data_IF_621798795582
#
_entry.id   IF_621798795582
#
_cell.length_a   1.000
_cell.length_b   1.000
_cell.length_c   1.000
_cell.angle_alpha   90.00
_cell.angle_beta   90.00
_cell.angle_gamma   90.00
#
_symmetry.space_group_name_H-M   'P 1'
#
loop_
_entity.id
_entity.type
_entity.pdbx_description
1 polymer ?
#
# COMPACT_ATOMS: atom_id res chain seq x y z
N UNK A 1 -24.37 12.64 4.86
CA UNK A 1 -23.33 12.13 6.02
C UNK A 1 -23.19 10.65 5.32
N UNK A 2 -24.05 10.10 4.91
CA UNK A 2 -24.56 8.81 4.97
C UNK A 2 -23.77 8.02 3.58
N UNK A 3 -23.53 9.34 2.47
CA UNK A 3 -22.78 8.73 1.40
C UNK A 3 -21.40 9.06 1.56
N UNK A 4 -20.44 9.73 2.65
CA UNK A 4 -19.30 10.05 2.96
C UNK A 4 -18.99 8.40 3.72
N UNK A 5 -19.76 8.34 4.57
CA UNK A 5 -19.47 7.09 5.23
C UNK A 5 -19.60 5.40 4.54
N UNK A 6 -20.52 5.67 3.28
CA UNK A 6 -20.27 4.54 2.31
C UNK A 6 -19.13 4.78 1.09
N UNK A 7 -18.68 5.80 0.98
CA UNK A 7 -17.64 6.03 0.02
C UNK A 7 -16.00 5.44 0.63
N UNK A 8 -16.20 6.09 1.70
CA UNK A 8 -15.12 5.36 3.05
C UNK A 8 -14.38 4.18 2.77
N UNK A 9 -15.54 3.41 3.40
CA UNK A 9 -15.96 1.79 3.15
C UNK A 9 -15.63 1.34 1.95
N UNK A 10 -15.61 2.18 0.72
CA UNK A 10 -15.62 1.95 -0.94
C UNK A 10 -13.91 1.63 -0.85
N UNK A 11 -13.07 3.01 -0.36
CA UNK A 11 -12.01 3.23 -0.37
C UNK A 11 -11.51 2.29 0.82
N UNK A 12 -11.93 2.36 1.64
CA UNK A 12 -10.49 0.48 2.79
C UNK A 12 -10.76 -0.44 2.12
N UNK A 13 -12.39 -1.02 1.77
CA UNK A 13 -12.28 -2.10 0.65
C UNK A 13 -11.28 -2.05 -0.94
N UNK A 14 -11.31 -1.25 -1.37
CA UNK A 14 -10.28 -0.83 -2.36
C UNK A 14 -9.02 -0.79 -2.20
N UNK A 15 -8.67 0.08 -0.68
CA UNK A 15 -7.39 -0.26 -0.53
C UNK A 15 -6.65 -1.00 0.31
N UNK A 16 -7.13 -1.76 0.53
CA UNK A 16 -6.92 -3.72 1.00
C UNK A 16 -6.86 -4.72 -0.27
N UNK A 17 -7.90 -4.53 -1.15
CA UNK A 17 -7.52 -5.29 -1.84
C UNK A 17 -6.64 -4.99 -3.45
N UNK A 18 -6.42 -3.69 -3.41
CA UNK A 18 -5.74 -3.46 -4.06
C UNK A 18 -3.81 -3.60 -4.39
N UNK A 19 -3.81 -4.02 -2.71
CA UNK A 19 -2.22 -4.16 -1.76
C UNK A 19 -2.04 -6.16 -1.91
N UNK A 20 -2.94 -6.46 -2.14
CA UNK A 20 -3.15 -8.36 -2.22
C UNK A 20 -2.56 -8.44 -3.24
N UNK A 21 -3.02 -10.00 -3.64
CA UNK A 21 -2.95 -10.79 -4.92
C UNK A 21 -3.89 -10.05 -6.21
N UNK A 22 -5.06 -9.56 -5.26
CA UNK A 22 -6.57 -8.83 -5.83
C UNK A 22 -6.18 -7.68 -6.96
N UNK A 23 -6.80 -7.53 -7.75
CA UNK A 23 -6.56 -6.17 -8.89
C UNK A 23 -7.72 -5.32 -7.84
N UNK A 24 -6.66 -3.76 -7.95
CA UNK A 24 -7.59 -2.96 -7.36
C UNK A 24 -6.95 -1.41 -8.10
N UNK A 25 -7.30 -0.41 -7.90
CA UNK A 25 -7.30 0.87 -7.93
C UNK A 25 -7.00 2.09 -7.02
N UNK A 26 -6.99 1.80 -5.49
CA UNK A 26 -7.02 2.35 -4.56
C UNK A 26 -6.71 4.30 -4.81
N UNK A 27 -5.78 4.56 -5.39
CA UNK A 27 -5.55 5.65 -5.84
C UNK A 27 -6.79 6.55 -6.54
N UNK A 28 -7.10 5.72 -7.74
CA UNK A 28 -8.15 6.54 -8.24
C UNK A 28 -9.43 6.60 -7.07
N UNK A 29 -9.94 5.50 -6.47
CA UNK A 29 -11.02 5.43 -5.30
C UNK A 29 -10.57 6.67 -4.93
N UNK A 30 -9.14 6.75 -3.66
CA UNK A 30 -8.87 8.20 -3.04
C UNK A 30 -8.85 9.41 -3.66
N UNK A 31 -8.46 9.61 -5.01
CA UNK A 31 -8.59 10.91 -5.64
C UNK A 31 -10.04 11.44 -5.88
N UNK A 32 -11.02 10.12 -6.19
CA UNK A 32 -12.51 10.72 -6.67
C UNK A 32 -13.02 11.38 -5.35
N UNK A 33 -12.71 10.18 -4.35
CA UNK A 33 -13.64 10.89 -2.87
C UNK A 33 -12.51 11.77 -2.32
N UNK A 34 -11.65 12.24 -2.51
CA UNK A 34 -10.98 14.19 -2.02
C UNK A 34 -11.27 14.71 -2.93
N UNK A 35 -11.28 14.43 -3.76
CA UNK A 35 -12.22 15.86 -5.40
C UNK A 35 -13.81 15.92 -4.82
N UNK A 36 -14.35 15.10 -4.09
CA UNK A 36 -15.59 15.43 -3.56
C UNK A 36 -15.72 15.96 -2.30
N UNK A 37 -15.05 15.29 -1.37
CA UNK A 37 -15.10 15.51 0.21
C UNK A 37 -13.70 16.16 0.42
N UNK A 38 -12.94 17.18 0.30
CA UNK A 38 -11.42 17.78 0.45
C UNK A 38 -11.04 17.75 1.86
N UNK A 39 -12.53 18.16 2.73
CA UNK A 39 -12.14 18.33 4.20
C UNK A 39 -11.98 16.71 4.78
N UNK A 40 -12.55 15.52 4.24
CA UNK A 40 -12.32 14.15 4.76
C UNK A 40 -10.88 13.57 4.46
N UNK A 41 -9.71 14.86 4.52
CA UNK A 41 -8.31 14.22 3.87
C UNK A 41 -7.96 13.18 5.08
N UNK A 42 -7.70 13.58 6.71
CA UNK A 42 -6.96 12.86 7.69
C UNK A 42 -7.52 11.30 7.89
N UNK A 43 -8.84 11.47 8.12
CA UNK A 43 -9.53 9.91 7.60
C UNK A 43 -9.80 9.32 6.77
N UNK A 44 -9.35 9.57 5.80
CA UNK A 44 -9.44 8.69 4.31
C UNK A 44 -7.95 8.49 4.20
N UNK A 45 -7.15 9.33 4.33
CA UNK A 45 -5.67 8.79 4.40
C UNK A 45 -5.18 8.01 5.47
N UNK A 46 -6.21 8.14 6.15
CA UNK A 46 -5.61 6.87 7.89
C UNK A 46 -5.94 5.78 7.28
N UNK A 47 -7.33 5.67 6.96
CA UNK A 47 -8.45 4.40 6.63
C UNK A 47 -7.57 4.06 5.36
N UNK A 48 -7.76 4.39 4.47
CA UNK A 48 -6.40 3.91 3.53
C UNK A 48 -4.96 3.25 3.28
N UNK A 49 -4.65 4.20 4.16
CA UNK A 49 -3.24 3.71 4.43
C UNK A 49 -3.29 2.25 5.85
N UNK A 50 -3.82 2.40 6.62
CA UNK A 50 -4.69 0.96 7.61
C UNK A 50 -4.58 -0.21 6.42
N UNK A 51 -5.61 0.39 5.69
CA UNK A 51 -5.95 -1.12 4.86
C UNK A 51 -4.97 -1.18 3.42
N UNK A 52 -4.71 -0.40 3.38
CA UNK A 52 -3.48 -1.10 2.03
C UNK A 52 -2.31 -1.67 2.53
N UNK A 53 -1.84 -1.18 4.37
CA UNK A 53 -0.56 -1.67 4.77
C UNK A 53 -1.19 -2.99 5.29
N UNK A 54 -2.22 -3.20 5.60
CA UNK A 54 -3.14 -4.42 5.84
C UNK A 54 -3.55 -5.66 4.96
N UNK A 55 -3.36 -5.23 3.74
CA UNK A 55 -3.46 -5.87 2.27
C UNK A 55 -1.97 -6.50 1.78
N UNK A 56 -1.19 -5.20 2.54
CA UNK A 56 0.37 -6.00 2.32
C UNK A 56 0.82 -6.72 3.15
N UNK A 57 0.45 -6.85 4.17
CA UNK A 57 0.99 -7.95 5.47
C UNK A 57 0.36 -9.11 4.66
N UNK A 58 -0.84 -8.72 4.77
CA UNK A 58 -1.52 -10.46 4.24
C UNK A 58 -0.34 -11.04 2.80
N UNK A 59 -0.16 -10.21 2.13
CA UNK A 59 1.06 -10.84 0.78
C UNK A 59 2.12 -11.15 1.47
N UNK A 60 2.84 -10.53 2.29
CA UNK A 60 3.88 -10.59 3.09
C UNK A 60 3.60 -11.95 3.81
N UNK A 61 2.52 -12.15 4.90
CA UNK A 61 2.17 -13.17 5.66
C UNK A 61 2.28 -14.89 4.51
N UNK A 62 1.49 -14.62 3.25
CA UNK A 62 0.98 -15.52 2.06
C UNK A 62 2.80 -16.00 2.06
N UNK A 63 3.72 -15.12 1.46
CA UNK A 63 5.36 -14.98 0.91
C UNK A 63 5.67 -16.18 1.75
N UNK A 64 5.54 -16.18 3.44
CA UNK A 64 6.39 -16.57 4.74
C UNK A 64 5.77 -18.13 4.56
N UNK A 65 4.70 -18.39 4.17
CA UNK A 65 3.78 -19.70 4.76
C UNK A 65 3.58 -20.80 2.87
N UNK A 66 3.55 -20.10 2.10
CA UNK A 66 3.83 -20.53 0.65
C UNK A 66 5.40 -21.34 0.90
N UNK A 67 5.33 -22.48 -0.06
CA UNK A 67 6.62 -22.63 -0.68
C UNK A 67 7.79 -22.04 -0.87
N UNK A 68 8.97 -22.11 -0.25
CA UNK A 68 10.03 -21.03 -0.67
C UNK A 68 9.93 -21.28 -2.70
N UNK A 69 10.00 -20.07 -2.78
CA UNK A 69 10.23 -19.72 -4.43
C UNK A 69 11.33 -19.12 -4.67
N UNK A 70 12.14 -19.17 -6.43
CA UNK A 70 13.19 -18.39 -5.98
C UNK A 70 12.54 -16.95 -6.63
N UNK A 71 13.29 -16.08 -5.76
CA UNK A 71 12.43 -14.19 -6.29
C UNK A 71 13.90 -13.73 -7.31
N UNK A 72 13.09 -13.12 -7.86
CA UNK A 72 14.43 -12.72 -9.12
C UNK A 72 15.51 -12.04 -8.47
N UNK A 73 17.19 -12.44 -9.12
CA UNK A 73 18.39 -12.26 -8.26
C UNK A 73 18.44 -10.75 -8.26
N UNK A 74 17.70 -9.85 -9.22
CA UNK A 74 17.49 -8.25 -8.89
C UNK A 74 16.95 -8.14 -7.51
N UNK A 75 15.65 -8.36 -7.28
CA UNK A 75 14.83 -8.46 -5.89
C UNK A 75 15.63 -8.95 -4.65
N UNK A 76 16.40 -9.94 -4.88
CA UNK A 76 16.91 -10.66 -3.89
C UNK A 76 18.00 -10.34 -3.75
N UNK A 77 19.03 -9.29 -4.26
CA UNK A 77 20.15 -8.81 -3.86
C UNK A 77 20.09 -7.14 -3.52
N UNK A 78 18.65 -6.18 -3.60
CA UNK A 78 17.92 -6.04 -3.24
C UNK A 78 18.04 -6.03 -1.25
N UNK A 79 17.26 -7.44 -1.62
CA UNK A 79 16.86 -7.33 -0.10
C UNK A 79 18.35 -8.04 0.78
N UNK A 80 19.09 -8.23 -0.14
CA UNK A 80 20.48 -8.81 0.70
C UNK A 80 21.29 -7.20 1.46
N UNK A 81 21.47 -6.32 0.27
CA UNK A 81 21.59 -4.78 0.49
C UNK A 81 20.99 -4.03 1.32
N UNK A 82 19.78 -3.80 1.28
CA UNK A 82 19.28 -2.86 2.33
C UNK A 82 17.90 -3.64 3.22
N UNK A 83 17.96 -5.04 3.23
CA UNK A 83 17.08 -5.67 4.03
C UNK A 83 15.70 -5.04 3.95
N UNK A 84 15.15 -5.41 4.89
CA UNK A 84 13.73 -4.46 4.58
C UNK A 84 12.90 -3.16 4.36
N UNK A 85 13.80 -2.95 4.05
CA UNK A 85 14.00 -0.89 3.67
C UNK A 85 14.09 -0.83 2.20
N UNK A 86 13.75 -2.10 1.36
CA UNK A 86 13.07 -2.18 0.10
C UNK A 86 11.97 -2.10 0.26
N UNK A 87 10.95 -2.64 0.96
CA UNK A 87 9.61 -2.47 1.35
C UNK A 87 9.45 -0.82 0.97
N UNK A 88 9.80 0.12 1.37
CA UNK A 88 9.48 1.47 1.41
C UNK A 88 9.44 1.13 -0.16
N UNK A 89 9.72 0.95 -1.03
CA UNK A 89 9.24 0.74 -3.02
C UNK A 89 7.89 0.08 -3.07
N UNK A 90 7.56 -0.56 -2.11
CA UNK A 90 6.26 -1.01 -2.20
C UNK A 90 4.97 0.12 -2.49
N UNK A 91 5.55 1.53 -2.74
CA UNK A 91 4.59 2.01 -2.99
C UNK A 91 4.67 2.71 -4.24
N UNK A 92 5.42 2.04 -5.23
CA UNK A 92 5.76 2.11 -6.60
C UNK A 92 4.31 1.40 -7.34
N UNK A 93 3.71 1.73 -9.01
CA UNK A 93 3.04 1.16 -9.28
C UNK A 93 3.51 -0.15 -9.94
N UNK A 94 3.13 -1.13 -9.76
CA UNK A 94 2.85 -2.72 -10.80
C UNK A 94 3.97 -3.36 -9.80
N UNK A 95 5.65 -2.88 -9.17
CA UNK A 95 6.60 -3.56 -8.90
C UNK A 95 6.02 -3.54 -7.29
N UNK A 96 5.39 -2.83 -6.58
CA UNK A 96 4.96 -2.67 -5.19
C UNK A 96 4.63 -3.61 -4.32
N UNK A 97 3.80 -3.86 -5.24
CA UNK A 97 2.63 -5.61 -4.41
C UNK A 97 3.20 -6.64 -4.46
N UNK A 98 4.25 -6.81 -5.35
CA UNK A 98 4.85 -8.57 -5.57
C UNK A 98 6.24 -8.07 -4.11
N UNK A 99 6.49 -6.94 -4.19
CA UNK A 99 7.86 -6.47 -2.60
C UNK A 99 7.70 -7.57 -1.13
N UNK A 100 6.40 -6.96 -0.96
CA UNK A 100 5.90 -8.25 0.45
C UNK A 100 5.31 -9.05 0.39
N UNK A 101 5.17 -10.01 -0.63
CA UNK A 101 5.37 -10.90 -0.92
C UNK A 101 6.81 -12.09 -1.15
N UNK A 102 7.51 -10.88 -2.11
CA UNK A 102 8.85 -11.56 -1.78
C UNK A 102 9.49 -11.00 -0.35
N UNK A 103 9.61 -10.27 -0.03
CA UNK A 103 10.35 -9.97 1.32
C UNK A 103 9.39 -11.46 2.37
N UNK A 104 8.17 -12.15 2.12
CA UNK A 104 7.28 -13.02 2.90
C UNK A 104 8.48 -14.14 2.64
N UNK A 105 9.06 -14.76 1.16
CA UNK A 105 9.45 -15.91 0.38
C UNK A 105 11.34 -15.80 1.25
N UNK A 106 11.67 -14.89 1.29
CA UNK A 106 12.95 -14.19 2.09
C UNK A 106 12.80 -14.61 3.19
N UNK A 107 11.74 -14.61 4.31
CA UNK A 107 12.09 -14.26 5.53
C UNK A 107 12.32 -13.52 6.18
N UNK A 108 12.30 -12.43 5.77
CA UNK A 108 12.74 -11.23 6.28
C UNK A 108 11.60 -10.84 7.84
N UNK A 109 12.40 -10.19 9.02
CA UNK A 109 11.60 -10.15 9.82
C UNK A 109 10.61 -9.14 9.86
N UNK A 110 9.88 -9.63 10.76
CA UNK A 110 8.30 -9.19 10.42
C UNK A 110 7.98 -7.34 10.87
N UNK A 111 8.15 -6.99 12.42
CA UNK A 111 8.13 -5.67 12.62
C UNK A 111 8.57 -4.56 11.52
N UNK A 112 10.19 -4.83 11.13
CA UNK A 112 10.73 -3.73 10.34
C UNK A 112 9.74 -4.26 9.01
N UNK A 113 9.70 -4.77 8.84
CA UNK A 113 9.04 -4.75 7.21
C UNK A 113 7.16 -4.48 7.39
N UNK A 114 7.19 -4.49 8.45
CA UNK A 114 5.56 -3.90 8.59
C UNK A 114 5.91 -2.04 8.81
N UNK A 115 6.81 -1.83 9.39
CA UNK A 115 7.08 -0.36 9.38
C UNK A 115 7.40 0.35 8.09
N UNK A 116 8.11 -0.39 7.18
CA UNK A 116 8.81 0.24 5.85
C UNK A 116 7.88 0.18 4.96
N UNK A 117 6.64 -1.28 4.93
CA UNK A 117 5.83 -1.08 4.74
C UNK A 117 4.57 -0.10 4.63
N UNK A 118 4.60 0.22 5.75
CA UNK A 118 3.20 1.08 6.72
C UNK A 118 3.82 2.77 5.77
N UNK A 119 5.07 2.96 5.84
CA UNK A 119 5.90 4.03 5.66
C UNK A 119 6.12 4.38 4.21
N UNK A 120 6.01 3.43 3.58
CA UNK A 120 5.63 3.37 1.96
C UNK A 120 4.04 3.82 1.69
N UNK A 121 3.22 2.97 2.10
CA UNK A 121 1.93 2.99 1.66
C UNK A 121 1.67 4.28 2.16
N UNK A 122 1.90 5.11 3.38
CA UNK A 122 1.17 6.52 3.92
C UNK A 122 2.15 7.69 3.02
N UNK A 123 3.41 7.29 2.16
CA UNK A 123 3.82 7.99 1.42
C UNK A 123 3.32 8.39 0.12
N UNK A 124 2.79 7.42 -0.82
CA UNK A 124 1.94 7.15 -2.08
C UNK A 124 0.56 8.14 -1.70
N UNK A 125 -0.28 7.76 -0.34
CA UNK A 125 -1.24 8.45 -0.17
C UNK A 125 -1.30 9.82 -0.05
N UNK A 126 0.22 9.99 0.69
CA UNK A 126 0.37 11.31 0.86
C UNK A 126 0.23 12.57 -0.47
N UNK A 127 1.26 11.83 -1.24
CA UNK A 127 1.58 12.48 -2.59
C UNK A 127 0.25 12.43 -3.31
N UNK A 128 -0.70 11.35 -3.69
CA UNK A 128 -1.64 11.61 -4.51
C UNK A 128 -2.57 12.52 -3.67
N UNK A 129 -2.99 12.65 -2.51
CA UNK A 129 -3.59 13.79 -1.76
C UNK A 129 -3.69 15.35 -2.04
N UNK A 130 -1.59 15.40 -1.50
CA UNK A 130 -1.29 16.36 -2.24
C UNK A 130 -2.03 16.96 -3.72
N UNK A 131 -1.34 15.64 -4.87
CA UNK A 131 -1.73 16.69 -6.33
C UNK A 131 -3.21 16.68 -6.35
N UNK A 132 -3.71 15.77 -5.84
CA UNK A 132 -5.46 16.08 -5.87
C UNK A 132 -5.74 17.56 -5.69
N UNK A 133 -5.59 17.90 -4.42
CA UNK A 133 -5.94 19.30 -3.34
C UNK A 133 -5.38 20.37 -4.13
N UNK A 134 -3.76 20.14 -4.68
CA UNK A 134 -3.53 21.34 -5.41
C UNK A 134 -4.14 21.46 -6.70
N UNK A 135 -4.70 20.47 -7.17
CA UNK A 135 -5.18 20.65 -8.62
C UNK A 135 -6.73 21.23 -7.96
N UNK A 136 -7.25 21.43 -7.18
CA UNK A 136 -8.49 21.61 -7.09
C UNK A 136 -8.26 23.08 -6.69
N UNK A 137 -7.17 23.60 -5.99
CA UNK A 137 -6.69 25.53 -6.41
C UNK A 137 -5.66 26.04 -6.86
N UNK A 138 -5.56 25.48 -8.54
CA UNK A 138 -5.35 25.60 -9.34
C UNK A 138 -6.17 26.22 -10.43
#
# INVERSE_FOLDING_TARGET
MQAVWLALGGLVVSAFTSSTILPGNSEVVLAAFLYKWPDWLWPALLLATVANSAGSATSLWLGRVAPKKEVSPRIQRWFERYGPAVLLLSWVPLIGDALPLAAGWLRLPWLPSLLWLTVGKAARYLVLAWGVLAALHA
#
